data_IF_621437590571
#
_entry.id   IF_621437590571
#
_cell.length_a   1.000
_cell.length_b   1.000
_cell.length_c   1.000
_cell.angle_alpha   90.00
_cell.angle_beta   90.00
_cell.angle_gamma   90.00
#
_symmetry.space_group_name_H-M   'P 1'
#
loop_
_entity.id
_entity.type
_entity.pdbx_description
1 polymer ?
#
# COMPACT_ATOMS: atom_id res chain seq x y z
N UNK A 1 -51.84 -18.56 -26.15
CA UNK A 1 -50.78 -18.91 -26.30
C UNK A 1 -50.09 -17.18 -25.67
N UNK A 2 -50.02 -16.51 -24.31
CA UNK A 2 -48.97 -15.39 -24.42
C UNK A 2 -47.73 -15.82 -24.39
N UNK A 3 -46.56 -15.50 -24.82
CA UNK A 3 -45.15 -15.38 -24.75
C UNK A 3 -44.85 -14.26 -23.77
N UNK A 4 -44.58 -14.54 -22.24
CA UNK A 4 -44.20 -13.05 -21.23
C UNK A 4 -42.82 -13.46 -22.02
N UNK A 5 -42.10 -12.12 -22.85
CA UNK A 5 -40.59 -12.12 -23.15
C UNK A 5 -40.02 -11.55 -21.61
N UNK A 6 -39.59 -12.10 -20.77
CA UNK A 6 -38.48 -11.38 -19.76
C UNK A 6 -37.74 -10.75 -20.08
N UNK A 7 -37.86 -9.21 -19.60
CA UNK A 7 -36.54 -8.53 -20.39
C UNK A 7 -35.54 -8.89 -19.11
N UNK A 8 -34.50 -9.32 -19.04
CA UNK A 8 -33.48 -9.32 -18.45
C UNK A 8 -33.01 -8.04 -18.30
N UNK A 9 -33.11 -7.18 -17.39
CA UNK A 9 -32.36 -5.90 -17.03
C UNK A 9 -30.92 -5.85 -16.44
N UNK A 10 -29.86 -5.83 -17.25
CA UNK A 10 -28.37 -6.47 -16.46
C UNK A 10 -28.29 -5.56 -15.96
N UNK A 11 -28.22 -4.91 -14.68
CA UNK A 11 -27.64 -3.92 -13.72
C UNK A 11 -26.05 -4.46 -14.56
N UNK A 12 -25.29 -3.78 -14.73
CA UNK A 12 -23.82 -3.44 -15.04
C UNK A 12 -23.44 -2.75 -13.88
N UNK A 13 -23.07 -3.25 -12.85
CA UNK A 13 -22.45 -2.83 -11.51
C UNK A 13 -21.26 -2.45 -12.20
N UNK A 14 -20.96 -0.83 -12.67
CA UNK A 14 -19.88 -0.10 -12.44
C UNK A 14 -18.49 -0.02 -11.25
N UNK A 15 -18.45 -1.05 -11.20
CA UNK A 15 -17.08 -1.30 -10.41
C UNK A 15 -16.35 -0.02 -10.17
N UNK A 16 -16.02 0.49 -9.55
CA UNK A 16 -15.08 1.63 -9.09
C UNK A 16 -13.75 1.11 -8.98
N UNK A 17 -13.17 1.11 -10.32
CA UNK A 17 -11.66 0.46 -10.14
C UNK A 17 -10.90 1.76 -9.46
N UNK A 18 -10.36 2.05 -8.68
CA UNK A 18 -9.53 3.01 -8.53
C UNK A 18 -8.18 2.87 -8.74
N UNK A 19 -7.76 3.86 -9.25
CA UNK A 19 -6.38 3.96 -9.65
C UNK A 19 -4.84 3.45 -9.18
N UNK A 20 -4.17 2.76 -9.93
CA UNK A 20 -2.68 2.50 -8.64
C UNK A 20 -2.27 3.25 -8.14
N UNK A 21 -2.56 4.71 -8.38
CA UNK A 21 -1.77 6.10 -7.61
C UNK A 21 -2.60 6.35 -6.41
N UNK A 22 -3.87 6.09 -6.64
CA UNK A 22 -4.90 6.01 -4.88
C UNK A 22 -4.24 5.09 -4.30
N UNK A 23 -4.33 3.63 -4.53
CA UNK A 23 -4.08 2.35 -3.88
C UNK A 23 -2.77 2.99 -3.45
N UNK A 24 -1.37 3.01 -3.61
CA UNK A 24 -0.31 3.35 -3.27
C UNK A 24 -0.18 4.00 -2.60
N UNK A 25 -0.59 5.51 -2.86
CA UNK A 25 -0.92 6.60 -2.32
C UNK A 25 -1.76 6.63 -0.94
N UNK A 26 -2.47 5.83 -0.70
CA UNK A 26 -3.38 5.33 0.14
C UNK A 26 -2.65 4.81 1.28
N UNK A 27 -2.02 3.42 0.94
CA UNK A 27 -0.92 2.47 1.63
C UNK A 27 -0.17 3.26 2.27
N UNK A 28 0.79 4.80 1.78
CA UNK A 28 1.60 4.93 2.55
C UNK A 28 1.19 6.15 3.72
N UNK A 29 -0.22 6.76 3.23
CA UNK A 29 -1.00 6.95 3.99
C UNK A 29 -0.80 6.58 5.79
N UNK A 30 -1.81 5.08 5.55
CA UNK A 30 -2.09 4.59 6.44
C UNK A 30 -0.87 3.86 7.11
N UNK A 31 0.45 3.46 6.57
CA UNK A 31 1.48 2.75 7.04
C UNK A 31 1.97 3.62 7.78
N UNK A 32 2.09 4.90 7.41
CA UNK A 32 3.19 6.06 7.72
C UNK A 32 2.69 7.58 7.42
N UNK A 33 1.59 7.52 7.26
CA UNK A 33 1.37 8.86 7.69
C UNK A 33 0.78 9.93 8.49
N UNK A 34 0.68 9.45 9.62
CA UNK A 34 1.60 9.49 11.37
C UNK A 34 2.88 10.08 11.53
N UNK A 35 3.83 8.99 10.41
CA UNK A 35 5.14 9.47 11.34
C UNK A 35 5.89 10.48 10.34
N UNK A 36 6.43 11.27 11.26
CA UNK A 36 6.93 12.58 11.01
C UNK A 36 8.56 12.57 10.59
N UNK A 37 9.20 11.52 10.52
CA UNK A 37 10.45 11.58 10.17
C UNK A 37 10.63 11.58 8.67
N UNK A 38 12.11 11.59 8.53
CA UNK A 38 12.54 12.25 7.06
C UNK A 38 12.39 11.01 6.37
N UNK A 39 12.02 10.34 5.46
CA UNK A 39 12.06 9.45 4.57
C UNK A 39 10.99 8.30 5.19
N UNK A 40 9.84 8.44 5.76
CA UNK A 40 9.11 7.57 6.23
C UNK A 40 8.11 6.82 5.48
N UNK A 41 7.40 7.68 4.71
CA UNK A 41 6.31 7.44 3.39
C UNK A 41 7.16 6.82 2.36
N UNK A 42 8.14 7.61 2.21
CA UNK A 42 8.95 7.10 0.74
C UNK A 42 9.90 5.67 1.17
N UNK A 43 10.08 5.12 1.87
CA UNK A 43 10.52 3.74 2.83
C UNK A 43 9.40 2.89 2.32
N UNK A 44 8.43 3.58 2.98
CA UNK A 44 7.34 2.63 2.49
C UNK A 44 7.29 2.09 0.85
N UNK A 45 7.16 3.25 0.17
CA UNK A 45 6.56 3.45 -1.55
C UNK A 45 8.32 2.22 -2.24
N UNK A 46 9.38 2.31 -1.26
CA UNK A 46 10.64 1.49 -1.71
C UNK A 46 10.42 -0.41 -1.56
N UNK A 47 9.57 0.04 -0.29
CA UNK A 47 9.41 -1.47 0.27
C UNK A 47 7.97 -2.29 -0.97
N UNK A 48 7.33 -1.29 -1.45
CA UNK A 48 6.04 -1.36 -2.46
C UNK A 48 7.04 -2.00 -3.46
N UNK A 49 7.83 -0.94 -4.32
CA UNK A 49 8.21 -0.98 -5.64
C UNK A 49 9.09 -2.16 -5.84
N UNK A 50 9.89 -2.42 -4.56
CA UNK A 50 10.67 -3.74 -4.16
C UNK A 50 10.21 -4.96 -4.37
N UNK A 51 9.19 -5.27 -3.60
CA UNK A 51 8.09 -6.57 -3.81
C UNK A 51 7.71 -6.71 -5.14
N UNK A 52 6.86 -5.24 -6.13
CA UNK A 52 6.48 -5.56 -7.15
C UNK A 52 7.74 -5.57 -7.95
N UNK A 53 8.97 -5.09 -8.17
CA UNK A 53 9.87 -5.66 -9.11
C UNK A 53 10.06 -7.46 -9.04
N UNK A 54 9.57 -7.62 -6.85
CA UNK A 54 10.98 -9.14 -7.27
C UNK A 54 9.63 -10.30 -7.52
N UNK A 55 8.17 -9.85 -7.32
CA UNK A 55 7.25 -10.82 -7.61
C UNK A 55 6.61 -10.70 -8.75
N UNK A 56 7.22 -9.61 -10.21
CA UNK A 56 6.55 -9.17 -11.16
C UNK A 56 5.01 -9.24 -10.87
N UNK A 57 4.68 -8.00 -10.54
CA UNK A 57 3.48 -7.16 -9.96
C UNK A 57 3.00 -6.22 -10.10
N UNK A 58 2.27 -5.49 -9.83
CA UNK A 58 1.76 -4.07 -10.17
C UNK A 58 2.25 -3.21 -8.64
N UNK A 59 2.44 -2.32 -8.56
CA UNK A 59 2.48 -1.64 -6.84
C UNK A 59 1.37 -1.51 -6.19
N UNK A 60 0.18 -1.43 -6.98
CA UNK A 60 -1.21 -1.68 -6.11
C UNK A 60 -1.54 -3.20 -6.03
N UNK A 61 -1.18 -4.18 -6.95
CA UNK A 61 -1.79 -5.53 -6.45
C UNK A 61 -0.60 -5.73 -5.70
N UNK A 62 0.63 -5.80 -5.50
CA UNK A 62 1.56 -5.60 -3.70
C UNK A 62 0.64 -5.24 -2.52
N UNK A 63 -0.04 -3.64 -2.92
CA UNK A 63 -0.05 -3.20 -1.83
C UNK A 63 -1.29 -3.78 -0.86
N UNK A 64 -2.74 -4.44 -2.27
CA UNK A 64 -3.87 -5.16 -2.11
C UNK A 64 -3.43 -6.57 -1.46
N UNK A 65 -2.53 -7.58 -1.94
CA UNK A 65 -2.28 -8.47 -1.66
C UNK A 65 -1.88 -8.90 -0.15
N UNK A 66 -3.68 -10.43 0.27
CA UNK A 66 -3.72 -10.60 1.17
C UNK A 66 -2.63 -10.59 2.19
N UNK A 67 -2.51 -10.13 3.11
CA UNK A 67 -1.38 -10.18 4.65
C UNK A 67 -0.04 -9.03 4.48
N UNK A 68 0.12 -8.91 3.60
CA UNK A 68 1.04 -7.85 2.67
C UNK A 68 1.13 -6.21 3.52
N UNK A 69 0.01 -5.80 4.11
CA UNK A 69 -0.50 -4.58 4.88
C UNK A 69 -1.38 -4.63 5.42
N UNK A 70 -1.19 -4.87 6.80
CA UNK A 70 -2.14 -4.83 7.34
C UNK A 70 -3.31 -3.62 7.89
N UNK A 71 -3.23 -2.41 7.46
CA UNK A 71 -3.73 -1.01 6.84
C UNK A 71 -5.41 -1.66 5.33
N UNK A 72 -5.03 -2.69 5.13
CA UNK A 72 -6.39 -2.96 4.24
C UNK A 72 -7.12 -4.52 5.12
N UNK A 73 -6.46 -4.88 6.40
CA UNK A 73 -7.36 -6.12 6.52
C UNK A 73 -8.16 -5.48 7.30
N UNK A 74 -8.59 -4.14 8.04
CA UNK A 74 -9.98 -4.12 8.61
C UNK A 74 -10.73 -3.83 8.18
N UNK A 75 -10.59 -2.72 6.98
CA UNK A 75 -11.87 -1.88 6.11
C UNK A 75 -11.91 -2.33 5.22
N UNK A 76 -12.76 -1.70 3.95
CA UNK A 76 -13.18 -2.31 2.97
C UNK A 76 -12.33 -1.08 2.03
N UNK A 77 -12.04 -1.26 0.74
CA UNK A 77 -10.78 -0.32 0.19
C UNK A 77 -11.48 0.75 -0.13
N UNK A 78 -12.62 0.79 -0.42
CA UNK A 78 -13.45 1.91 -0.66
C UNK A 78 -13.38 3.47 0.81
N UNK A 79 -13.37 2.33 2.25
CA UNK A 79 -12.96 3.53 3.22
C UNK A 79 -12.06 3.30 3.85
N UNK A 80 -10.95 2.88 3.17
CA UNK A 80 -9.24 2.37 3.53
C UNK A 80 -9.01 3.93 2.65
N UNK A 81 -9.22 4.19 1.58
CA UNK A 81 -8.95 4.98 0.13
C UNK A 81 -9.33 6.67 0.46
N UNK A 82 -11.01 6.42 1.23
CA UNK A 82 -11.47 7.49 1.68
C UNK A 82 -10.54 8.44 2.60
N UNK A 83 -10.77 7.89 3.61
CA UNK A 83 -9.72 7.83 4.98
C UNK A 83 -8.74 8.52 4.60
N UNK A 84 -7.72 7.81 3.93
CA UNK A 84 -6.14 8.11 3.68
C UNK A 84 -6.59 9.80 2.73
N UNK A 85 -7.20 9.60 1.60
CA UNK A 85 -7.89 11.39 0.57
C UNK A 85 -7.90 12.44 1.46
N UNK A 86 -8.83 11.94 2.79
CA UNK A 86 -8.87 12.92 4.09
C UNK A 86 -8.23 13.19 4.62
N UNK A 87 -6.43 12.76 4.64
CA UNK A 87 -5.68 13.25 5.71
C UNK A 87 -4.52 13.92 5.44
N UNK A 88 -4.02 15.23 5.82
CA UNK A 88 -3.39 16.42 5.86
C UNK A 88 -2.20 15.78 4.91
N UNK A 89 -1.40 14.95 4.37
CA UNK A 89 -0.89 14.64 4.40
C UNK A 89 -0.80 13.53 2.78
N UNK A 90 -1.97 13.74 2.32
CA UNK A 90 -1.89 13.15 0.72
C UNK A 90 -1.58 14.01 -0.08
N UNK A 91 -1.20 14.75 -0.37
CA UNK A 91 -0.86 15.25 -1.83
C UNK A 91 0.80 15.12 -1.30
N UNK A 92 1.22 14.96 -0.17
CA UNK A 92 2.64 14.42 -0.27
C UNK A 92 2.63 12.99 -0.67
N UNK A 93 2.42 12.31 -0.20
CA UNK A 93 1.57 10.86 -0.79
C UNK A 93 1.78 10.94 -2.23
N UNK A 94 1.24 11.54 -3.05
CA UNK A 94 0.35 11.58 -4.40
C UNK A 94 2.15 11.62 -5.25
N UNK A 95 2.76 13.07 -4.20
CA UNK A 95 3.86 13.44 -5.06
C UNK A 95 5.09 12.32 -4.86
N UNK A 96 5.07 11.84 -4.28
CA UNK A 96 5.95 10.43 -3.86
C UNK A 96 5.76 9.54 -4.42
N UNK A 97 4.05 8.71 -5.15
CA UNK A 97 4.12 8.30 -6.07
C UNK A 97 4.00 8.68 -7.64
N UNK A 98 3.68 10.22 -7.80
CA UNK A 98 4.10 10.11 -9.00
C UNK A 98 5.71 10.49 -9.49
N UNK A 99 6.85 10.19 -8.47
CA UNK A 99 8.19 10.67 -8.43
C UNK A 99 8.30 9.79 -9.31
N UNK A 100 9.39 9.75 -10.67
CA UNK A 100 9.88 8.59 -11.73
C UNK A 100 11.25 8.20 -11.06
N UNK A 101 11.69 8.16 -9.87
CA UNK A 101 12.88 7.94 -9.79
C UNK A 101 12.21 7.38 -7.87
N UNK A 102 12.70 6.11 -7.86
CA UNK A 102 12.03 5.63 -6.48
C UNK A 102 13.74 6.21 -5.88
N UNK A 103 13.30 6.29 -4.22
CA UNK A 103 14.45 6.43 -2.88
C UNK A 103 15.02 5.71 -2.59
N UNK A 104 16.17 5.80 -2.02
CA UNK A 104 16.94 4.69 -1.43
C UNK A 104 17.25 4.84 -0.13
N UNK A 105 16.20 5.68 0.82
CA UNK A 105 16.08 5.49 2.39
C UNK A 105 16.59 4.08 2.72
N UNK A 106 16.11 3.18 2.27
CA UNK A 106 15.91 1.86 3.07
C UNK A 106 17.05 0.72 2.38
N UNK A 107 17.98 1.20 1.55
CA UNK A 107 18.76 0.58 1.23
C UNK A 107 18.66 -0.69 0.58
N UNK A 108 17.55 -1.24 0.05
CA UNK A 108 16.93 -2.17 -0.84
C UNK A 108 16.02 -3.08 0.06
N UNK A 109 15.38 -2.62 1.16
CA UNK A 109 14.34 -3.10 1.83
C UNK A 109 13.51 -3.74 0.97
N UNK A 110 12.73 -4.80 1.15
CA UNK A 110 11.41 -5.30 0.76
C UNK A 110 10.65 -6.02 2.01
N UNK A 111 10.98 -5.92 3.28
CA UNK A 111 10.59 -6.05 4.60
C UNK A 111 10.67 -5.05 5.96
N UNK A 112 9.58 -4.63 6.27
CA UNK A 112 9.61 -4.24 7.67
C UNK A 112 8.51 -4.30 8.47
N UNK A 113 9.01 -4.05 10.01
CA UNK A 113 8.17 -4.05 11.26
C UNK A 113 8.45 -2.73 12.13
N UNK A 114 6.85 -2.32 12.78
CA UNK A 114 7.15 -1.66 13.87
C UNK A 114 7.50 -1.72 15.00
N UNK A 115 8.74 -1.18 15.42
CA UNK A 115 9.63 -1.22 16.49
C UNK A 115 8.92 -2.03 18.07
N UNK A 116 7.48 -1.21 17.91
CA UNK A 116 6.70 -1.65 18.92
C UNK A 116 5.64 -2.98 19.09
N UNK A 117 5.79 -3.60 18.11
CA UNK A 117 5.59 -4.98 18.07
C UNK A 117 6.35 -5.93 18.40
N UNK A 118 6.23 -7.32 18.56
CA UNK A 118 7.12 -8.23 18.17
C UNK A 118 7.44 -9.13 17.15
N UNK A 119 8.91 -9.24 17.39
CA UNK A 119 9.97 -9.24 16.47
C UNK A 119 9.09 -10.43 15.41
N UNK A 120 9.28 -10.56 14.30
CA UNK A 120 8.42 -11.01 13.15
C UNK A 120 9.12 -12.27 13.10
N UNK A 121 8.91 -13.71 13.24
CA UNK A 121 9.40 -14.86 12.57
C UNK A 121 10.44 -14.57 11.32
N UNK A 122 10.49 -14.07 10.20
CA UNK A 122 10.83 -14.22 9.08
C UNK A 122 12.17 -12.81 9.66
N UNK A 123 12.29 -12.10 10.60
CA UNK A 123 13.06 -10.72 10.93
C UNK A 123 14.68 -11.50 11.25
N UNK A 124 14.41 -12.74 11.87
CA UNK A 124 15.86 -13.02 12.02
C UNK A 124 16.25 -14.32 10.74
N UNK A 125 15.60 -14.49 9.66
CA UNK A 125 16.26 -14.94 8.42
C UNK A 125 16.86 -13.80 7.77
N UNK A 126 16.42 -12.60 7.39
CA UNK A 126 16.84 -11.47 6.34
C UNK A 126 17.73 -10.51 7.38
N UNK A 127 18.81 -9.92 6.50
CA UNK A 127 19.43 -8.72 6.99
C UNK A 127 18.73 -7.55 7.19
N UNK A 128 18.92 -6.71 8.31
CA UNK A 128 18.54 -5.66 9.08
C UNK A 128 19.42 -4.74 8.15
N UNK A 129 18.48 -3.85 7.31
CA UNK A 129 18.72 -2.65 6.62
C UNK A 129 19.12 -1.03 7.27
N UNK A 130 18.59 -0.73 7.68
CA UNK A 130 18.01 0.62 8.62
C UNK A 130 16.84 0.44 9.67
N UNK A 131 16.84 1.73 10.22
CA UNK A 131 15.62 1.69 10.53
C UNK A 131 15.14 3.42 10.17
N UNK A 132 13.86 4.13 10.03
CA UNK A 132 13.55 4.75 10.07
C UNK A 132 11.98 5.07 10.73
N UNK A 133 11.90 6.34 11.74
CA UNK A 133 11.05 6.61 12.41
C UNK A 133 11.25 5.24 13.10
N UNK A 134 9.24 4.92 13.49
CA UNK A 134 9.03 3.67 14.44
C UNK A 134 9.53 2.37 13.56
N UNK A 135 9.82 2.22 12.41
CA UNK A 135 9.85 1.40 11.39
C UNK A 135 11.59 0.57 11.53
N UNK A 136 11.37 -0.77 11.06
CA UNK A 136 12.56 -1.53 10.78
C UNK A 136 13.12 -2.53 10.07
N UNK A 137 13.88 -1.92 9.10
CA UNK A 137 13.47 -2.49 7.41
C UNK A 137 14.60 -3.27 7.63
N UNK A 138 14.15 -4.24 6.33
CA UNK A 138 15.05 -5.77 6.38
C UNK A 138 14.95 -6.00 4.44
N UNK A 139 16.13 -6.84 4.27
CA UNK A 139 16.07 -7.47 2.84
C UNK A 139 16.92 -9.16 3.16
#
# INVERSE_FOLDING_TARGET
MKLYTALFIALSSTAFSYSDRDVVASTLILEAGGEYSKGAMESVHEVVYNRSMKRNKSMSAVCLQAWQFSCWNENDVDTNITKAQNHPRWNEAMKIVDTAQISNFTNGADHYYAEYIDEPYWASSLTRTTSIGRHIFFK
#
